data_IF_379795699236
#
_entry.id   IF_379795699236
#
_cell.length_a   1.000
_cell.length_b   1.000
_cell.length_c   1.000
_cell.angle_alpha   90.00
_cell.angle_beta   90.00
_cell.angle_gamma   90.00
#
_symmetry.space_group_name_H-M   'P 1'
#
loop_
_entity.id
_entity.type
_entity.pdbx_description
1 polymer ?
#
# COMPACT_ATOMS: atom_id res chain seq x y z
N UNK A 1 40.37 13.22 -15.26
CA UNK A 1 40.24 13.47 -16.57
C UNK A 1 38.65 13.14 -17.38
N UNK A 2 38.17 13.74 -17.79
CA UNK A 2 36.50 13.56 -17.97
C UNK A 2 35.61 13.16 -17.11
N UNK A 3 34.57 13.93 -16.82
CA UNK A 3 33.62 13.63 -15.99
C UNK A 3 32.60 13.72 -16.76
N UNK A 4 31.78 13.29 -17.74
CA UNK A 4 30.83 13.39 -18.53
C UNK A 4 29.08 13.14 -17.77
N UNK A 5 28.46 13.74 -17.85
CA UNK A 5 27.32 13.62 -17.31
C UNK A 5 26.42 13.87 -18.49
N UNK A 6 25.73 12.97 -18.72
CA UNK A 6 24.69 12.88 -20.29
C UNK A 6 23.31 12.84 -20.20
N UNK A 7 22.40 14.07 -20.23
CA UNK A 7 20.90 14.65 -20.48
C UNK A 7 20.55 14.86 -21.90
N UNK A 8 19.39 13.96 -22.05
CA UNK A 8 19.04 14.40 -23.38
C UNK A 8 17.20 14.15 -23.56
N UNK A 9 17.40 15.85 -22.75
CA UNK A 9 15.54 15.85 -23.70
C UNK A 9 14.61 16.66 -23.49
N UNK A 10 13.95 17.48 -22.97
CA UNK A 10 12.85 18.14 -23.39
C UNK A 10 11.35 18.27 -22.13
N UNK A 11 11.71 19.23 -21.36
CA UNK A 11 10.87 19.89 -20.68
C UNK A 11 9.36 20.07 -21.04
N UNK A 12 8.11 20.51 -19.99
CA UNK A 12 7.00 21.19 -19.79
C UNK A 12 6.07 20.87 -18.57
N UNK A 13 6.73 21.39 -17.13
CA UNK A 13 5.69 22.67 -17.11
C UNK A 13 3.95 22.11 -16.71
N UNK A 14 3.33 22.49 -15.67
CA UNK A 14 3.70 22.97 -14.53
C UNK A 14 2.56 22.34 -13.09
N UNK A 15 3.09 22.98 -11.98
CA UNK A 15 2.51 23.13 -11.06
C UNK A 15 2.00 22.14 -10.14
N UNK A 16 3.26 21.77 -8.93
CA UNK A 16 2.67 21.37 -7.68
C UNK A 16 2.93 19.89 -7.09
N UNK A 17 3.44 19.36 -7.54
CA UNK A 17 4.00 18.09 -6.68
C UNK A 17 5.70 18.12 -7.28
N UNK A 18 6.63 18.12 -5.86
CA UNK A 18 7.82 17.98 -6.04
C UNK A 18 8.25 16.63 -5.88
N UNK A 19 7.95 16.19 -7.14
CA UNK A 19 8.76 14.56 -7.49
C UNK A 19 10.31 14.85 -7.91
N UNK A 20 11.23 14.89 -7.20
CA UNK A 20 12.13 14.44 -7.37
C UNK A 20 12.80 13.23 -7.60
N UNK A 21 12.52 13.25 -9.14
CA UNK A 21 13.47 12.51 -10.41
C UNK A 21 14.64 12.18 -9.91
N UNK A 22 15.27 11.31 -9.53
CA UNK A 22 17.10 11.21 -9.70
C UNK A 22 16.79 9.07 -9.19
N UNK A 23 16.84 8.84 -10.41
CA UNK A 23 17.22 7.31 -9.74
C UNK A 23 18.64 7.22 -10.42
N UNK A 24 19.31 6.72 -9.24
CA UNK A 24 20.66 6.92 -9.40
C UNK A 24 21.07 4.96 -9.42
N UNK A 25 22.04 4.91 -10.81
CA UNK A 25 22.26 3.73 -10.83
C UNK A 25 23.93 3.23 -9.73
N UNK A 26 23.69 2.78 -8.99
CA UNK A 26 25.23 2.30 -8.58
C UNK A 26 25.31 1.24 -8.57
N UNK A 27 26.86 0.78 -8.64
CA UNK A 27 26.94 -0.73 -8.73
C UNK A 27 25.96 -1.68 -9.14
N UNK A 28 25.08 -1.70 -10.55
CA UNK A 28 24.40 -2.65 -10.23
C UNK A 28 23.28 -3.11 -9.17
N UNK A 29 23.08 -2.09 -8.52
CA UNK A 29 22.24 -2.54 -7.38
C UNK A 29 21.19 -1.18 -7.61
N UNK A 30 20.34 -1.52 -7.29
CA UNK A 30 19.04 -1.12 -7.62
C UNK A 30 18.87 -0.17 -6.02
N UNK A 31 19.23 1.21 -6.07
CA UNK A 31 18.93 1.84 -5.29
C UNK A 31 17.63 2.65 -4.76
N UNK A 32 16.61 1.62 -3.53
CA UNK A 32 15.09 2.06 -3.26
C UNK A 32 14.96 3.47 -3.10
N UNK A 33 13.15 3.08 -3.93
CA UNK A 33 12.55 4.38 -3.79
C UNK A 33 12.67 4.81 -2.40
N UNK A 34 12.91 6.11 -2.10
CA UNK A 34 13.02 6.46 -0.96
C UNK A 34 11.46 6.82 -0.27
N UNK A 35 10.60 6.49 -1.23
CA UNK A 35 8.97 6.57 -0.39
C UNK A 35 9.15 4.87 -0.70
N UNK A 36 9.43 4.30 0.43
CA UNK A 36 8.76 2.69 1.26
C UNK A 36 7.38 2.55 0.78
N UNK A 37 6.65 1.39 0.40
CA UNK A 37 5.97 1.31 0.59
C UNK A 37 5.11 0.77 1.72
N UNK A 38 4.10 0.50 1.93
CA UNK A 38 3.49 -0.28 2.88
C UNK A 38 3.46 -1.37 2.22
N UNK A 39 3.70 -2.78 3.95
CA UNK A 39 4.11 -3.95 3.37
C UNK A 39 2.42 -4.67 4.11
N UNK A 40 1.76 -5.43 3.52
CA UNK A 40 0.37 -6.17 3.93
C UNK A 40 0.57 -8.01 3.93
N UNK A 41 0.72 -8.16 4.27
CA UNK A 41 0.64 -7.95 6.06
C UNK A 41 1.31 -7.52 6.71
N UNK A 42 1.29 -6.62 7.83
CA UNK A 42 2.70 -6.21 8.57
C UNK A 42 2.57 -6.54 9.83
N UNK A 43 3.47 -7.11 10.78
CA UNK A 43 3.57 -7.71 12.25
C UNK A 43 3.93 -6.10 13.29
N UNK A 44 3.17 -5.89 13.99
CA UNK A 44 3.74 -4.99 14.93
C UNK A 44 3.06 -5.59 16.48
N UNK A 45 4.06 -5.43 17.38
CA UNK A 45 3.57 -5.85 19.12
C UNK A 45 2.85 -6.95 18.84
N UNK A 46 3.54 -8.15 18.29
CA UNK A 46 2.48 -9.41 18.03
C UNK A 46 1.14 -9.53 17.74
N UNK A 47 1.35 -8.52 16.95
CA UNK A 47 -0.32 -8.47 15.96
C UNK A 47 -0.24 -8.21 14.69
N UNK A 48 -0.72 -8.94 13.97
CA UNK A 48 -0.85 -8.56 12.58
C UNK A 48 -1.90 -7.81 11.67
N UNK A 49 -1.22 -6.76 10.91
CA UNK A 49 -2.23 -5.91 10.43
C UNK A 49 -2.33 -6.52 8.94
N UNK A 50 -3.21 -5.75 7.72
CA UNK A 50 -3.66 -6.21 6.32
C UNK A 50 -4.04 -4.50 5.75
N UNK A 51 -3.68 -3.17 6.23
CA UNK A 51 -4.10 -1.93 6.08
C UNK A 51 -3.54 -0.86 7.10
N UNK A 52 -3.72 0.37 6.91
CA UNK A 52 -2.71 1.12 7.84
C UNK A 52 -3.82 1.44 9.13
N UNK A 53 -3.03 1.40 10.30
CA UNK A 53 -3.22 1.10 11.49
C UNK A 53 -3.15 2.97 12.25
N UNK A 54 -3.90 2.66 13.58
CA UNK A 54 -4.12 3.89 13.81
C UNK A 54 -4.14 3.73 15.88
N UNK A 55 -3.13 3.97 16.04
CA UNK A 55 -2.74 3.56 17.25
C UNK A 55 -2.54 4.52 18.62
N UNK A 56 -4.26 5.31 19.05
CA UNK A 56 -4.07 7.03 19.91
C UNK A 56 -3.31 7.89 18.77
N UNK A 57 -2.55 7.51 18.04
CA UNK A 57 -1.72 8.72 17.06
C UNK A 57 -3.06 9.57 16.10
N UNK A 58 -2.99 10.26 15.81
CA UNK A 58 -3.72 11.72 14.77
C UNK A 58 -3.73 11.26 13.40
N UNK A 59 -3.04 10.32 13.42
CA UNK A 59 -2.61 9.77 11.61
C UNK A 59 -2.28 7.99 11.34
N UNK A 60 -2.92 7.91 10.56
CA UNK A 60 -2.69 6.45 10.72
C UNK A 60 -1.22 6.18 9.61
N UNK A 61 -0.85 4.92 10.30
CA UNK A 61 0.84 4.76 9.65
C UNK A 61 0.88 3.15 8.58
N UNK A 62 1.42 3.07 8.11
CA UNK A 62 2.11 1.72 7.93
C UNK A 62 3.78 1.28 8.03
N UNK A 63 4.26 0.06 8.45
CA UNK A 63 5.43 -0.65 8.22
C UNK A 63 5.97 -0.75 7.02
N UNK A 64 7.29 -0.94 6.20
CA UNK A 64 7.69 -0.71 5.08
C UNK A 64 8.54 -1.95 4.62
N UNK A 65 8.68 -3.12 6.17
CA UNK A 65 8.59 -4.28 6.26
C UNK A 65 7.84 -5.10 6.95
N UNK A 66 7.52 -6.61 6.75
CA UNK A 66 6.43 -7.30 6.63
C UNK A 66 7.00 -7.66 8.45
N UNK A 67 7.47 -7.79 9.15
CA UNK A 67 7.95 -7.59 10.67
C UNK A 67 8.45 -6.21 10.87
N UNK A 68 7.69 -5.27 11.85
CA UNK A 68 8.27 -4.15 12.32
C UNK A 68 9.73 -3.98 12.72
N UNK A 69 10.54 -3.09 12.26
CA UNK A 69 11.95 -3.30 12.82
C UNK A 69 12.53 -2.04 12.89
N UNK A 70 11.28 -1.03 12.82
CA UNK A 70 11.80 0.86 13.24
C UNK A 70 11.44 1.34 11.66
N UNK A 71 11.20 1.09 10.48
CA UNK A 71 10.80 1.35 9.00
C UNK A 71 9.43 1.50 8.66
N UNK A 72 9.00 2.66 8.99
CA UNK A 72 7.51 3.02 8.83
C UNK A 72 6.86 4.27 7.95
N UNK A 73 5.83 4.73 7.93
CA UNK A 73 5.58 5.81 7.45
C UNK A 73 4.08 6.12 7.82
N UNK A 74 3.99 7.55 7.71
CA UNK A 74 2.08 7.75 7.59
C UNK A 74 1.34 7.66 5.95
N UNK A 75 0.61 6.69 6.86
CA UNK A 75 -0.17 6.65 4.95
C UNK A 75 -1.26 7.78 4.49
N UNK A 76 -1.04 7.61 3.20
CA UNK A 76 -1.23 8.47 2.07
C UNK A 76 -2.80 8.02 1.95
N UNK A 77 -3.34 8.21 0.68
CA UNK A 77 -4.70 7.54 0.20
C UNK A 77 -4.35 6.24 -0.50
N UNK A 78 -3.34 6.34 -1.18
CA UNK A 78 -2.82 5.23 -1.65
C UNK A 78 -2.44 4.25 -0.99
N UNK A 79 -1.93 4.39 -0.29
CA UNK A 79 -1.13 3.40 1.02
C UNK A 79 -2.29 2.25 1.49
N UNK A 80 -3.37 3.10 1.59
CA UNK A 80 -3.87 1.76 2.06
C UNK A 80 -4.52 0.52 1.57
N UNK A 81 -4.73 -0.34 1.92
CA UNK A 81 -4.70 -1.81 1.64
C UNK A 81 -5.55 -1.85 0.13
N UNK A 82 -5.51 -2.65 -0.73
CA UNK A 82 -6.42 -2.62 -1.78
C UNK A 82 -7.49 -4.15 -1.27
N UNK A 83 -8.41 -3.98 -2.32
CA UNK A 83 -8.62 -5.41 -2.45
C UNK A 83 -8.29 -6.29 -3.10
N UNK A 84 -8.47 -7.24 -2.65
CA UNK A 84 -7.80 -9.01 -3.20
C UNK A 84 -8.56 -9.17 -4.24
N UNK A 85 -8.40 -9.33 -4.78
CA UNK A 85 -9.55 -9.77 -6.26
C UNK A 85 -8.98 -11.18 -6.71
N UNK A 86 -9.82 -11.99 -7.20
CA UNK A 86 -11.11 -12.71 -6.94
C UNK A 86 -11.04 -13.29 -4.99
N UNK A 87 -12.15 -12.44 -4.20
CA UNK A 87 -12.00 -13.17 -2.79
C UNK A 87 -13.10 -14.48 -2.83
N UNK A 88 -13.14 -15.18 -1.62
CA UNK A 88 -14.04 -16.22 -1.30
C UNK A 88 -14.97 -15.86 0.19
N UNK A 89 -16.14 -15.69 0.08
CA UNK A 89 -17.14 -15.51 0.58
C UNK A 89 -18.29 -16.84 0.95
N UNK A 90 -18.57 -17.19 1.87
CA UNK A 90 -19.37 -17.65 1.83
C UNK A 90 -19.86 -19.25 0.94
N UNK A 91 -20.16 -19.63 -0.19
CA UNK A 91 -20.20 -20.04 -1.03
C UNK A 91 -19.90 -19.70 -2.58
N UNK A 92 -19.70 -18.74 -2.65
CA UNK A 92 -19.43 -17.27 -3.29
C UNK A 92 -18.26 -16.81 -4.09
N UNK A 93 -17.89 -16.43 -4.96
CA UNK A 93 -16.58 -15.89 -5.46
C UNK A 93 -16.46 -14.90 -6.00
N UNK A 94 -16.08 -13.69 -5.64
CA UNK A 94 -16.26 -12.15 -5.94
C UNK A 94 -14.92 -11.37 -6.44
N UNK A 95 -15.35 -10.85 -7.76
CA UNK A 95 -14.28 -10.25 -8.34
C UNK A 95 -14.20 -8.72 -8.37
N UNK A 96 -15.52 -7.89 -7.38
CA UNK A 96 -15.69 -6.87 -7.49
C UNK A 96 -16.08 -6.48 -5.92
N UNK A 97 -16.76 -5.39 -5.47
CA UNK A 97 -17.00 -5.22 -4.12
C UNK A 97 -18.32 -5.84 -4.46
N UNK A 98 -19.02 -6.10 -2.70
CA UNK A 98 -20.13 -6.72 -2.86
C UNK A 98 -20.82 -5.90 -1.71
N UNK A 99 -22.12 -5.90 -1.81
CA UNK A 99 -23.05 -5.80 -0.34
C UNK A 99 -22.76 -6.94 0.20
N UNK A 100 -23.29 -8.47 0.02
CA UNK A 100 -23.42 -9.60 1.09
C UNK A 100 -23.31 -9.66 1.87
N UNK A 101 -24.28 -9.62 2.96
CA UNK A 101 -24.15 -9.89 4.21
C UNK A 101 -23.89 -8.49 5.05
N UNK A 102 -23.92 -7.48 4.47
CA UNK A 102 -24.00 -6.61 4.75
C UNK A 102 -25.45 -5.54 5.37
N UNK A 103 -25.49 -5.20 6.47
CA UNK A 103 -26.75 -4.67 7.02
C UNK A 103 -27.51 -3.56 6.35
N UNK A 104 -26.63 -2.80 5.66
CA UNK A 104 -26.66 -1.27 5.51
C UNK A 104 -26.60 -0.93 3.95
N UNK A 105 -26.14 -2.01 3.20
CA UNK A 105 -26.35 -2.34 1.55
C UNK A 105 -24.98 -1.18 1.32
N UNK A 106 -24.30 -1.56 2.60
CA UNK A 106 -22.43 -1.07 2.11
C UNK A 106 -22.00 -1.99 1.24
N UNK A 107 -21.14 -1.79 -0.26
CA UNK A 107 -19.98 -2.48 -0.82
C UNK A 107 -19.16 -2.67 0.03
N UNK A 108 -18.43 -3.73 0.40
CA UNK A 108 -17.18 -4.31 1.06
C UNK A 108 -16.73 -5.23 -0.05
N UNK A 109 -15.25 -5.42 0.68
CA UNK A 109 -14.18 -6.30 -0.03
C UNK A 109 -13.61 -7.02 1.18
N UNK A 110 -13.01 -8.14 0.65
CA UNK A 110 -11.77 -8.75 1.19
C UNK A 110 -10.28 -8.30 1.26
N UNK A 111 -9.69 -8.33 2.09
CA UNK A 111 -8.11 -8.00 2.24
C UNK A 111 -7.15 -9.13 2.14
N UNK A 112 -7.97 -10.14 1.78
CA UNK A 112 -7.18 -11.49 1.49
C UNK A 112 -7.86 -12.55 0.72
N UNK A 113 -7.56 -13.58 -0.01
CA UNK A 113 -7.98 -14.61 -1.13
C UNK A 113 -9.38 -15.19 -0.10
N UNK A 114 -9.40 -15.53 0.94
CA UNK A 114 -10.13 -16.31 1.87
C UNK A 114 -10.68 -15.68 2.97
N UNK A 115 -12.09 -14.83 2.82
CA UNK A 115 -12.49 -13.99 3.51
C UNK A 115 -12.79 -15.38 4.77
N UNK A 116 -13.72 -16.20 4.62
CA UNK A 116 -14.53 -17.19 5.09
C UNK A 116 -13.42 -17.21 6.07
N UNK A 117 -11.98 -17.99 5.91
CA UNK A 117 -11.01 -18.10 7.00
C UNK A 117 -10.76 -16.65 7.89
N UNK A 118 -10.09 -16.28 7.26
CA UNK A 118 -9.58 -14.91 7.55
C UNK A 118 -9.94 -13.51 8.36
N UNK A 119 -11.65 -13.56 7.85
CA UNK A 119 -12.46 -12.45 7.92
C UNK A 119 -11.54 -11.36 7.85
N UNK A 120 -10.97 -10.98 7.10
CA UNK A 120 -10.44 -9.53 6.88
C UNK A 120 -10.63 -8.73 6.03
N UNK A 121 -11.49 -7.56 5.88
CA UNK A 121 -12.27 -7.00 5.16
C UNK A 121 -12.34 -5.31 5.56
N UNK A 122 -12.56 -4.45 4.13
CA UNK A 122 -12.76 -3.19 4.62
C UNK A 122 -14.15 -2.90 3.44
N UNK A 123 -14.56 -1.43 3.56
CA UNK A 123 -15.77 -0.89 3.10
C UNK A 123 -14.86 -0.49 1.48
N UNK A 124 -15.59 -0.60 0.55
CA UNK A 124 -15.26 0.08 -1.02
C UNK A 124 -15.42 1.45 -0.78
N UNK A 125 -14.79 2.62 -1.18
CA UNK A 125 -15.03 4.03 -1.58
C UNK A 125 -16.02 3.79 -2.16
#
# INVERSE_FOLDING_TARGET
MDRSIWAWGKVWKDTNQATCIFACVYNEEFLFSLDGKCVFPFYYRNAKFYDCVMFKAKHKWCSLNETYQGYWKYCSEEDFAKCVFPFWYRRMIYWECTEDGDAFGKYWCSLTQNYNKDKIWKYCE
#
